data_IF_382553820898
#
_entry.id   IF_382553820898
#
_cell.length_a   1.000
_cell.length_b   1.000
_cell.length_c   1.000
_cell.angle_alpha   90.00
_cell.angle_beta   90.00
_cell.angle_gamma   90.00
#
_symmetry.space_group_name_H-M   'P 1'
#
loop_
_entity.id
_entity.type
_entity.pdbx_description
1 polymer ?
#
# COMPACT_ATOMS: atom_id res chain seq x y z
N UNK A 1 -5.60 1.12 -25.23
CA UNK A 1 -6.23 1.86 -24.11
C UNK A 1 -5.20 1.78 -22.95
N UNK A 2 -5.01 2.69 -22.77
CA UNK A 2 -3.81 2.79 -21.38
C UNK A 2 -4.03 2.11 -20.28
N UNK A 3 -3.65 1.33 -20.36
CA UNK A 3 -4.29 0.29 -18.97
C UNK A 3 -3.68 1.19 -17.59
N UNK A 4 -4.38 2.02 -17.14
CA UNK A 4 -4.13 2.82 -16.11
C UNK A 4 -3.57 1.85 -14.65
N UNK A 5 -2.40 1.62 -14.48
CA UNK A 5 -2.01 0.38 -13.56
C UNK A 5 -1.91 1.18 -12.04
N UNK A 6 -2.79 0.67 -11.13
CA UNK A 6 -2.97 1.43 -10.23
C UNK A 6 -1.43 1.19 -9.53
N UNK A 7 -1.26 2.48 -8.88
CA UNK A 7 0.35 2.89 -8.68
C UNK A 7 0.58 1.84 -7.46
N UNK A 8 -0.63 1.65 -6.41
CA UNK A 8 -0.54 1.43 -5.04
C UNK A 8 -1.20 -0.72 -4.89
N UNK A 9 -0.27 -1.17 -4.62
CA UNK A 9 -0.69 -2.66 -5.00
C UNK A 9 -0.72 -2.81 -3.27
N UNK A 10 -2.23 -3.75 -3.03
CA UNK A 10 -2.11 -4.12 -1.60
C UNK A 10 -1.28 -5.14 -1.79
N UNK A 11 -0.46 -5.81 -0.25
CA UNK A 11 0.36 -7.02 0.18
C UNK A 11 -0.39 -7.22 0.63
N UNK A 12 0.37 -8.92 1.20
CA UNK A 12 0.04 -9.94 2.15
C UNK A 12 1.53 -11.14 2.38
N UNK A 13 1.66 -10.95 3.30
CA UNK A 13 3.04 -11.84 3.22
C UNK A 13 2.49 -12.76 4.78
N UNK A 14 2.95 -13.77 4.96
CA UNK A 14 2.74 -14.77 5.81
C UNK A 14 4.31 -14.49 6.33
N UNK A 15 4.23 -14.80 7.64
CA UNK A 15 5.26 -14.15 8.46
C UNK A 15 5.66 -15.76 9.30
N UNK A 16 4.32 -16.03 9.96
CA UNK A 16 4.58 -17.23 10.94
C UNK A 16 3.65 -18.08 11.04
N UNK A 17 2.93 -18.76 11.31
CA UNK A 17 1.64 -19.83 11.15
C UNK A 17 0.54 -19.06 11.54
N UNK A 18 1.12 -17.89 12.33
CA UNK A 18 -0.18 -17.44 12.88
C UNK A 18 -0.03 -15.81 12.53
N UNK A 19 0.75 -14.98 11.93
CA UNK A 19 1.40 -13.83 11.62
C UNK A 19 1.63 -13.65 9.95
N UNK A 20 0.87 -12.42 9.76
CA UNK A 20 1.09 -11.89 8.29
C UNK A 20 1.14 -10.83 8.46
N UNK A 21 2.02 -9.90 7.64
CA UNK A 21 2.35 -8.62 7.23
C UNK A 21 1.29 -8.59 6.46
N UNK A 22 0.75 -6.79 6.43
CA UNK A 22 -0.23 -6.20 5.43
C UNK A 22 0.53 -4.92 4.91
N UNK A 23 0.88 -5.13 3.61
CA UNK A 23 1.58 -3.73 3.42
C UNK A 23 1.39 -3.55 1.70
N UNK A 24 1.80 -1.82 1.36
CA UNK A 24 1.48 -1.30 0.25
C UNK A 24 2.84 -1.57 -0.92
N UNK A 25 2.71 -2.11 -1.82
CA UNK A 25 3.57 -2.00 -2.50
C UNK A 25 3.45 -0.94 -3.96
N UNK A 26 4.38 -0.22 -4.27
CA UNK A 26 3.90 0.88 -5.38
C UNK A 26 4.83 0.85 -6.66
N UNK A 27 4.00 0.61 -7.58
CA UNK A 27 4.67 0.55 -9.26
C UNK A 27 4.78 1.86 -9.71
N UNK A 28 6.01 2.25 -9.76
CA UNK A 28 6.37 3.40 -10.29
C UNK A 28 7.33 2.51 -11.37
N UNK A 29 6.53 3.18 -12.44
CA UNK A 29 7.19 2.84 -13.44
C UNK A 29 8.04 2.04 -13.82
N UNK A 30 9.80 2.43 -13.73
CA UNK A 30 10.99 1.51 -13.38
C UNK A 30 11.44 1.91 -11.79
N UNK A 31 10.76 2.33 -10.80
CA UNK A 31 11.75 1.98 -9.72
C UNK A 31 10.74 1.96 -8.13
N UNK A 32 11.32 1.29 -7.41
CA UNK A 32 10.33 0.94 -5.98
C UNK A 32 10.53 2.07 -5.10
N UNK A 33 9.82 2.89 -4.98
CA UNK A 33 9.38 4.59 -4.31
C UNK A 33 9.72 4.00 -3.26
N UNK A 34 10.34 4.36 -2.27
CA UNK A 34 10.44 4.48 -0.99
C UNK A 34 10.06 5.19 0.16
N UNK A 35 9.77 6.32 -1.01
CA UNK A 35 9.18 7.58 -0.18
C UNK A 35 7.79 7.35 0.30
N UNK A 36 7.25 6.11 -0.14
CA UNK A 36 5.77 5.79 0.81
C UNK A 36 6.57 5.75 2.51
N UNK A 37 6.84 6.31 2.89
CA UNK A 37 7.83 6.12 4.26
C UNK A 37 6.60 6.51 5.54
N UNK A 38 5.46 6.47 4.98
CA UNK A 38 4.04 6.59 6.25
C UNK A 38 2.95 5.25 5.82
N UNK A 39 3.30 4.83 5.05
CA UNK A 39 2.65 3.33 4.91
C UNK A 39 3.30 1.81 5.60
N UNK A 40 3.30 2.56 6.58
CA UNK A 40 4.01 1.10 7.47
C UNK A 40 3.41 -0.36 7.57
N UNK A 41 4.26 -1.02 7.78
CA UNK A 41 4.17 -2.81 7.67
C UNK A 41 3.02 -2.85 8.55
N UNK A 42 1.80 -3.61 8.78
CA UNK A 42 0.86 -4.13 9.89
C UNK A 42 0.91 -5.38 10.05
N UNK A 43 1.38 -5.94 11.06
CA UNK A 43 1.52 -7.10 11.42
C UNK A 43 -0.26 -7.58 11.72
N UNK A 44 -0.98 -9.01 11.41
CA UNK A 44 -2.02 -9.18 11.90
C UNK A 44 -2.11 -10.84 11.77
N UNK A 45 -2.98 -11.62 13.21
CA UNK A 45 -3.14 -12.50 13.33
C UNK A 45 -3.57 -13.68 12.49
N UNK A 46 -4.29 -12.93 11.22
CA UNK A 46 -5.71 -13.65 10.21
C UNK A 46 -5.23 -13.33 9.12
N UNK A 47 -5.48 -13.80 8.01
CA UNK A 47 -4.78 -13.94 6.55
C UNK A 47 -6.14 -12.69 6.15
N UNK A 48 -7.53 -13.27 6.18
CA UNK A 48 -8.39 -12.37 6.02
C UNK A 48 -8.14 -10.52 6.52
N UNK A 49 -7.80 -10.48 7.56
CA UNK A 49 -7.57 -9.34 8.15
C UNK A 49 -6.48 -8.64 7.60
N UNK A 50 -5.28 -9.26 7.18
CA UNK A 50 -4.24 -8.27 6.72
C UNK A 50 -4.62 -8.09 5.49
N UNK A 51 -5.36 -8.95 4.66
CA UNK A 51 -6.02 -9.19 3.44
C UNK A 51 -6.81 -7.21 3.27
N UNK A 52 -7.99 -6.90 4.41
CA UNK A 52 -8.77 -5.79 4.67
C UNK A 52 -7.22 -4.97 4.55
N UNK A 53 -6.68 -4.82 5.94
CA UNK A 53 -5.77 -3.72 6.40
C UNK A 53 -4.74 -3.33 5.19
N UNK A 54 -4.29 -4.59 4.22
CA UNK A 54 -3.68 -3.73 2.88
C UNK A 54 -4.88 -3.11 2.06
N UNK A 55 -5.46 -3.40 1.96
CA UNK A 55 -6.92 -2.30 1.36
C UNK A 55 -6.86 -1.18 1.70
N UNK A 56 -7.34 -1.14 2.94
CA UNK A 56 -7.41 0.12 3.68
C UNK A 56 -5.88 0.91 3.79
N UNK A 57 -5.22 0.37 4.05
CA UNK A 57 -3.47 1.21 3.57
C UNK A 57 -3.06 1.83 1.82
N UNK A 58 -3.77 1.02 1.42
CA UNK A 58 -3.67 1.44 -0.66
C UNK A 58 -4.53 2.66 -0.44
N UNK A 59 -5.81 2.75 0.51
CA UNK A 59 -7.02 3.93 0.19
C UNK A 59 -6.39 5.08 1.03
N UNK A 60 -5.59 4.57 2.07
CA UNK A 60 -4.80 5.68 2.98
C UNK A 60 -3.29 6.46 1.94
N UNK A 61 -2.78 5.63 1.48
CA UNK A 61 -1.38 6.28 0.29
C UNK A 61 -2.00 7.17 -1.00
N UNK A 62 -3.54 6.19 -1.55
CA UNK A 62 -4.13 7.01 -2.20
C UNK A 62 -4.72 8.76 -1.97
N UNK A 63 -4.84 8.71 -0.63
CA UNK A 63 -5.50 9.88 -0.05
C UNK A 63 -4.34 11.15 0.27
N UNK A 64 -3.13 10.07 0.80
CA UNK A 64 -1.63 10.72 1.10
C UNK A 64 -2.09 11.92 -0.16
N UNK A 65 -1.53 11.08 -1.73
CA UNK A 65 -0.64 11.45 -2.57
C UNK A 65 -1.81 12.50 -3.27
N UNK A 66 -2.47 12.29 -3.08
CA UNK A 66 -3.92 13.57 -3.91
C UNK A 66 -3.14 14.63 -2.82
N UNK A 67 -3.44 14.59 -1.80
CA UNK A 67 -3.16 15.93 -0.73
C UNK A 67 -2.07 16.19 -0.85
N UNK A 68 -1.14 15.29 -1.51
CA UNK A 68 0.23 16.58 -2.27
C UNK A 68 0.78 17.14 -2.84
N UNK A 69 -0.64 16.49 -4.01
CA UNK A 69 -0.52 17.16 -5.29
C UNK A 69 -1.37 18.43 -5.18
N UNK A 70 -2.17 18.98 -4.03
CA UNK A 70 -2.06 20.52 -4.37
C UNK A 70 -1.32 21.41 -5.07
N UNK A 71 -1.61 22.02 -5.97
CA UNK A 71 -0.69 23.07 -6.54
C UNK A 71 -0.36 24.26 -5.51
N UNK A 72 0.38 24.72 -5.09
CA UNK A 72 0.78 26.37 -4.43
C UNK A 72 0.68 27.04 -5.97
N UNK A 73 -0.91 27.67 -4.68
CA UNK A 73 -1.10 29.08 -5.87
C UNK A 73 -0.81 29.97 -5.42
#
# INVERSE_FOLDING_TARGET
MKLAFDKFVPRVAKLDKHKYAAYVDIHVDHLWDMAVANCGVRICSKRKQAEKVAQQLVALARKTQQATHKPHH
#
